data_IF_056394095167
#
_entry.id   IF_056394095167
#
_cell.length_a   1.000
_cell.length_b   1.000
_cell.length_c   1.000
_cell.angle_alpha   90.00
_cell.angle_beta   90.00
_cell.angle_gamma   90.00
#
_symmetry.space_group_name_H-M   'P 1'
#
loop_
_entity.id
_entity.type
_entity.pdbx_description
1 polymer ?
#
# COMPACT_ATOMS: atom_id res chain seq x y z
N UNK A 1 -16.94 20.24 4.46
CA UNK A 1 -16.66 19.03 5.57
C UNK A 1 -17.52 17.88 5.33
N UNK A 2 -16.85 16.86 4.66
CA UNK A 2 -17.27 16.10 3.93
C UNK A 2 -17.75 14.80 4.11
N UNK A 3 -18.89 14.83 4.33
CA UNK A 3 -20.00 13.28 5.12
C UNK A 3 -19.06 12.26 4.77
N UNK A 4 -18.13 11.72 4.31
CA UNK A 4 -17.50 10.51 3.60
C UNK A 4 -16.47 9.93 4.63
N UNK A 5 -15.83 10.38 5.74
CA UNK A 5 -15.45 10.24 6.75
C UNK A 5 -15.60 8.71 6.83
N UNK A 6 -16.74 7.82 6.73
CA UNK A 6 -17.28 6.25 6.92
C UNK A 6 -16.67 5.32 6.04
N UNK A 7 -16.52 6.31 4.55
CA UNK A 7 -16.03 5.38 3.28
C UNK A 7 -14.57 5.23 3.21
N UNK A 8 -13.66 6.32 3.91
CA UNK A 8 -12.64 6.58 4.01
C UNK A 8 -11.96 5.31 5.66
N UNK A 9 -13.03 5.49 6.40
CA UNK A 9 -12.97 4.08 7.42
C UNK A 9 -12.81 3.04 7.06
N UNK A 10 -14.15 2.13 5.98
CA UNK A 10 -14.45 1.80 5.43
C UNK A 10 -13.26 1.34 4.09
N UNK A 11 -12.76 1.72 3.90
CA UNK A 11 -11.71 1.51 3.13
C UNK A 11 -10.33 1.15 3.29
N UNK A 12 -9.57 1.88 4.40
CA UNK A 12 -8.72 1.56 5.64
C UNK A 12 -9.18 0.53 6.02
N UNK A 13 -10.03 0.02 7.01
CA UNK A 13 -10.06 -1.23 7.26
C UNK A 13 -9.86 -2.48 6.82
N UNK A 14 -10.84 -1.99 4.82
CA UNK A 14 -10.76 -3.30 4.37
C UNK A 14 -8.98 -3.76 3.73
N UNK A 15 -8.17 -2.52 3.52
CA UNK A 15 -6.81 -2.06 3.04
C UNK A 15 -6.02 -3.38 4.20
N UNK A 16 -6.01 -2.68 5.16
CA UNK A 16 -5.65 -3.64 6.65
C UNK A 16 -5.68 -5.02 7.00
N UNK A 17 -7.29 -5.13 6.77
CA UNK A 17 -7.95 -6.84 6.95
C UNK A 17 -7.20 -7.51 5.74
N UNK A 18 -6.96 -6.77 4.55
CA UNK A 18 -6.54 -7.25 3.52
C UNK A 18 -5.47 -7.71 3.88
N UNK A 19 -3.94 -6.87 3.90
CA UNK A 19 -2.95 -6.46 4.39
C UNK A 19 -2.55 -8.15 5.50
N UNK A 20 -3.48 -7.98 6.40
CA UNK A 20 -3.32 -9.12 7.54
C UNK A 20 -3.79 -10.60 7.20
N UNK A 21 -4.50 -10.79 6.48
CA UNK A 21 -5.25 -12.07 5.81
C UNK A 21 -4.03 -12.46 4.45
N UNK A 22 -3.61 -11.36 3.84
CA UNK A 22 -2.67 -11.92 2.93
C UNK A 22 -1.10 -12.39 3.37
N UNK A 23 -0.62 -11.22 4.40
CA UNK A 23 0.97 -11.61 4.96
C UNK A 23 0.37 -13.23 5.86
N UNK A 24 -1.15 -13.85 6.73
CA UNK A 24 -0.81 -14.73 7.39
C UNK A 24 -0.84 -16.05 6.07
N UNK A 25 -1.13 -15.48 5.21
CA UNK A 25 -1.64 -16.97 4.14
C UNK A 25 -0.35 -17.10 3.51
N UNK A 26 0.53 -16.02 2.86
CA UNK A 26 1.64 -16.12 2.42
C UNK A 26 2.85 -16.98 3.52
N UNK A 27 2.53 -16.80 4.94
CA UNK A 27 3.62 -17.10 5.93
C UNK A 27 2.95 -18.61 6.28
N UNK A 28 1.77 -19.01 6.40
CA UNK A 28 1.02 -20.22 6.52
C UNK A 28 1.37 -21.00 5.59
N UNK A 29 1.46 -20.72 4.10
CA UNK A 29 2.02 -21.38 3.34
C UNK A 29 3.38 -21.58 2.97
N UNK A 30 4.23 -21.19 3.56
CA UNK A 30 5.37 -20.66 3.67
C UNK A 30 5.51 -21.56 5.18
N UNK A 31 5.15 -22.10 5.80
CA UNK A 31 5.35 -22.73 7.34
C UNK A 31 6.30 -21.49 8.43
N UNK A 32 6.38 -20.42 8.09
CA UNK A 32 6.59 -19.30 8.72
C UNK A 32 5.92 -18.65 9.59
N UNK A 33 4.76 -19.07 10.09
CA UNK A 33 3.65 -18.02 10.89
C UNK A 33 4.23 -17.27 12.08
N UNK A 34 5.32 -17.78 12.94
CA UNK A 34 6.11 -17.43 14.09
C UNK A 34 6.63 -15.53 13.30
N UNK A 35 6.95 -15.26 12.30
CA UNK A 35 7.33 -13.85 11.66
C UNK A 35 5.71 -13.45 10.88
N UNK A 36 4.80 -13.32 11.54
CA UNK A 36 3.73 -13.20 11.18
C UNK A 36 3.66 -11.53 12.07
N UNK A 37 3.68 -11.75 13.30
CA UNK A 37 3.51 -10.55 14.03
C UNK A 37 4.54 -9.43 13.10
N UNK A 38 6.29 -9.76 13.09
CA UNK A 38 7.08 -8.83 12.50
C UNK A 38 6.90 -8.40 11.09
N UNK A 39 6.11 -9.41 10.31
CA UNK A 39 5.64 -8.78 8.71
C UNK A 39 4.77 -7.80 8.80
N UNK A 40 3.56 -8.36 9.28
CA UNK A 40 2.45 -7.44 9.65
C UNK A 40 2.48 -5.93 10.44
N UNK A 41 3.87 -5.94 11.60
CA UNK A 41 4.34 -4.43 12.00
C UNK A 41 5.01 -3.97 10.74
N UNK A 42 5.91 -4.87 10.39
CA UNK A 42 6.61 -3.73 9.26
C UNK A 42 5.59 -3.48 8.24
N UNK A 43 5.03 -4.30 7.69
CA UNK A 43 4.14 -3.65 6.57
C UNK A 43 2.84 -2.53 7.33
N UNK A 44 2.52 -2.31 7.85
CA UNK A 44 1.72 -1.49 8.77
C UNK A 44 2.40 -0.34 8.52
N UNK A 45 3.11 -0.37 9.34
CA UNK A 45 4.52 0.78 9.60
C UNK A 45 5.31 1.16 8.92
N UNK A 46 5.11 0.73 7.85
CA UNK A 46 6.00 1.06 6.98
C UNK A 46 4.78 2.14 5.55
N UNK A 47 4.05 1.30 5.57
CA UNK A 47 2.82 1.89 5.29
C UNK A 47 1.89 2.96 5.62
N UNK A 48 2.31 3.29 6.90
CA UNK A 48 1.58 4.33 7.67
C UNK A 48 3.23 5.57 7.16
N UNK A 49 4.29 5.07 7.09
CA UNK A 49 5.48 6.07 6.98
C UNK A 49 5.26 6.79 5.43
N UNK A 50 5.06 5.88 4.71
CA UNK A 50 4.79 6.28 3.50
C UNK A 50 3.35 7.16 2.95
N UNK A 51 2.29 6.82 3.71
CA UNK A 51 1.32 7.68 3.85
C UNK A 51 2.03 8.91 4.46
N UNK A 52 2.44 8.94 5.64
CA UNK A 52 3.04 10.21 6.39
C UNK A 52 3.90 10.79 4.77
N UNK A 53 4.93 10.33 4.36
CA UNK A 53 5.09 10.92 3.41
C UNK A 53 4.77 11.67 1.83
N UNK A 54 2.96 10.94 2.07
CA UNK A 54 2.37 11.13 0.75
C UNK A 54 1.91 12.38 0.46
N UNK A 55 1.15 12.45 2.43
CA UNK A 55 0.31 13.61 2.76
C UNK A 55 1.17 15.26 2.12
N UNK A 56 2.02 15.83 2.21
CA UNK A 56 2.78 16.98 1.88
C UNK A 56 2.05 16.88 0.17
N UNK A 57 2.62 15.59 -0.78
CA UNK A 57 2.56 15.70 -2.14
C UNK A 57 1.24 15.67 -2.49
N UNK A 58 0.47 15.15 -1.68
CA UNK A 58 -1.29 15.00 -2.11
C UNK A 58 -1.77 16.95 -1.86
N UNK A 59 -1.50 16.89 -0.81
CA UNK A 59 -1.38 18.83 -0.40
C UNK A 59 -1.21 19.80 -1.93
N UNK A 60 0.36 19.28 -2.01
CA UNK A 60 0.43 20.16 -3.13
C UNK A 60 0.16 19.20 -4.36
N UNK A 61 -0.56 18.48 -4.46
CA UNK A 61 -1.45 18.28 -5.95
C UNK A 61 -2.31 18.65 -5.93
N UNK A 62 -3.67 18.82 -5.47
CA UNK A 62 -4.74 19.62 -4.63
C UNK A 62 -4.62 21.18 -5.14
N UNK A 63 -3.03 22.15 -5.08
CA UNK A 63 -3.27 23.59 -5.06
C UNK A 63 -2.62 23.58 -6.51
N UNK A 64 -2.24 22.60 -7.55
CA UNK A 64 -1.48 22.78 -8.75
C UNK A 64 -2.64 22.63 -9.84
N UNK A 65 -2.48 23.74 -10.69
CA UNK A 65 -3.65 23.78 -11.85
C UNK A 65 -3.19 22.68 -12.86
N UNK A 66 -3.63 22.23 -13.73
CA UNK A 66 -4.16 20.63 -14.20
C UNK A 66 -2.78 20.52 -15.23
N UNK A 67 -2.46 21.99 -16.19
CA UNK A 67 -1.56 22.03 -17.05
C UNK A 67 -0.25 23.08 -16.65
N UNK A 68 0.16 22.69 -15.87
CA UNK A 68 1.20 23.72 -15.10
C UNK A 68 2.40 22.98 -15.48
N UNK A 69 3.55 23.22 -15.61
CA UNK A 69 4.80 22.75 -15.29
C UNK A 69 4.97 22.06 -13.76
N UNK A 70 4.75 22.60 -12.77
CA UNK A 70 4.38 22.07 -11.79
C UNK A 70 3.87 20.89 -11.33
N UNK A 71 2.83 20.81 -12.30
CA UNK A 71 1.85 19.12 -12.16
C UNK A 71 3.01 18.18 -12.41
N UNK A 72 3.66 18.29 -13.60
CA UNK A 72 4.12 17.06 -13.66
C UNK A 72 5.76 16.75 -13.01
N UNK A 73 6.32 17.57 -12.07
CA UNK A 73 6.93 17.28 -11.02
C UNK A 73 5.98 17.14 -9.97
N UNK A 74 5.01 17.34 -9.37
CA UNK A 74 4.17 16.26 -8.49
C UNK A 74 4.09 15.03 -8.84
N UNK A 75 3.78 14.83 -10.14
CA UNK A 75 3.44 13.60 -10.52
C UNK A 75 4.84 12.76 -10.53
N UNK A 76 5.51 12.98 -10.74
CA UNK A 76 7.23 12.42 -11.09
C UNK A 76 7.30 12.36 -9.78
N UNK A 77 7.07 12.95 -8.22
CA UNK A 77 7.46 12.29 -6.70
C UNK A 77 6.37 11.25 -6.78
N UNK A 78 4.92 11.05 -6.89
CA UNK A 78 4.21 10.44 -6.91
C UNK A 78 4.63 8.79 -7.73
N UNK A 79 5.03 8.73 -8.55
CA UNK A 79 5.76 7.93 -9.36
C UNK A 79 6.93 7.65 -8.59
N UNK A 80 7.89 8.46 -7.92
CA UNK A 80 8.63 8.08 -6.94
C UNK A 80 8.16 7.04 -5.91
N UNK A 81 7.52 7.45 -5.56
CA UNK A 81 6.66 7.55 -3.94
C UNK A 81 6.40 6.07 -4.38
N UNK A 82 5.32 5.95 -5.46
CA UNK A 82 4.88 4.18 -6.09
C UNK A 82 6.09 3.73 -6.23
N UNK A 83 7.29 3.75 -6.54
CA UNK A 83 7.91 3.04 -6.80
C UNK A 83 8.70 2.59 -5.86
N UNK A 84 9.12 3.48 -4.68
CA UNK A 84 9.52 3.36 -3.58
C UNK A 84 8.83 2.42 -2.50
N UNK A 85 7.60 2.42 -2.51
CA UNK A 85 6.89 1.44 -1.94
C UNK A 85 6.65 0.16 -2.34
N UNK A 86 6.45 -0.09 -3.30
CA UNK A 86 6.90 -1.60 -4.31
C UNK A 86 8.22 -1.68 -3.81
N UNK A 87 9.21 -1.16 -4.05
CA UNK A 87 10.49 -1.70 -4.00
C UNK A 87 10.81 -2.02 -1.92
N UNK A 88 10.16 -1.02 -1.15
CA UNK A 88 10.28 -2.00 0.35
C UNK A 88 9.52 -2.98 0.87
N UNK A 89 7.46 -3.04 0.11
CA UNK A 89 6.83 -4.34 0.56
C UNK A 89 7.72 -5.35 -0.42
N UNK A 90 8.35 -5.62 -1.61
CA UNK A 90 9.25 -6.44 -1.75
C UNK A 90 10.12 -6.66 -0.91
N UNK A 91 11.02 -5.79 -0.40
CA UNK A 91 11.85 -6.51 0.11
C UNK A 91 11.63 -6.69 1.73
N UNK A 92 10.66 -6.44 2.25
CA UNK A 92 9.15 -7.26 3.35
C UNK A 92 9.22 -8.26 3.05
N UNK A 93 8.40 -8.77 2.08
CA UNK A 93 8.04 -10.20 1.47
C UNK A 93 9.44 -11.17 1.22
N UNK A 94 10.25 -10.53 0.59
CA UNK A 94 11.33 -11.13 0.55
C UNK A 94 12.03 -11.99 1.69
N UNK A 95 12.08 -10.92 2.97
CA UNK A 95 12.44 -11.44 3.98
C UNK A 95 11.70 -12.33 5.04
N UNK A 96 10.28 -11.78 5.00
CA UNK A 96 9.16 -12.80 5.51
C UNK A 96 9.16 -13.94 5.05
N UNK A 97 9.24 -14.22 3.59
CA UNK A 97 9.31 -15.46 2.92
C UNK A 97 10.36 -16.18 2.47
N UNK A 98 11.66 -15.49 3.05
CA UNK A 98 13.11 -16.25 2.69
C UNK A 98 12.99 -16.45 1.18
N UNK A 99 12.27 -15.99 0.01
CA UNK A 99 12.18 -16.06 -1.03
C UNK A 99 13.33 -15.50 -2.33
N UNK A 100 13.54 -15.14 -3.29
CA UNK A 100 13.95 -15.08 -4.74
C UNK A 100 13.85 -13.86 -4.54
N UNK A 101 14.43 -12.09 -4.71
CA UNK A 101 13.87 -11.25 -5.31
C UNK A 101 12.44 -11.19 -6.54
N UNK A 102 12.99 -11.93 -7.25
CA UNK A 102 12.26 -11.89 -8.42
C UNK A 102 10.81 -12.42 -8.13
N UNK A 103 10.40 -13.71 -6.91
CA UNK A 103 9.66 -13.91 -6.67
C UNK A 103 8.54 -12.91 -5.09
N UNK A 104 9.39 -12.93 -4.60
CA UNK A 104 9.12 -11.43 -3.88
C UNK A 104 8.34 -10.35 -4.95
N UNK A 105 9.30 -9.35 -5.74
CA UNK A 105 8.17 -8.76 -6.70
C UNK A 105 7.07 -9.06 -7.24
N UNK A 106 7.19 -10.35 -8.01
CA UNK A 106 5.66 -10.68 -8.09
C UNK A 106 4.41 -10.87 -7.42
N UNK A 107 4.97 -11.54 -5.90
CA UNK A 107 4.35 -11.32 -4.83
C UNK A 107 3.94 -10.09 -4.46
N UNK A 108 4.86 -9.30 -4.26
CA UNK A 108 4.12 -7.70 -4.09
C UNK A 108 3.41 -7.13 -5.50
N UNK A 109 3.70 -7.06 -6.59
CA UNK A 109 2.60 -6.75 -7.78
C UNK A 109 1.51 -7.65 -7.11
N UNK A 110 0.96 -8.50 -7.22
CA UNK A 110 -0.06 -9.39 -7.42
C UNK A 110 -1.06 -8.66 -6.05
N UNK A 111 0.04 -8.78 -5.16
CA UNK A 111 -0.72 -7.92 -3.45
C UNK A 111 -1.12 -6.25 -3.69
N UNK A 112 -0.44 -5.64 -4.63
CA UNK A 112 -0.67 -4.54 -4.92
C UNK A 112 -1.99 -4.27 -5.74
N UNK A 113 -2.10 -5.09 -6.67
CA UNK A 113 -3.01 -5.11 -7.58
C UNK A 113 -4.32 -5.65 -6.88
N UNK A 114 -4.46 -6.76 -5.80
CA UNK A 114 -5.24 -7.01 -5.23
C UNK A 114 -6.11 -6.07 -4.33
N UNK A 115 -5.04 -5.12 -3.62
CA UNK A 115 -5.43 -4.08 -2.15
C UNK A 115 -6.00 -3.08 -3.32
N UNK A 116 -5.71 -2.95 -4.41
CA UNK A 116 -6.20 -1.32 -5.17
C UNK A 116 -7.46 -2.03 -5.54
N UNK A 117 -7.98 -3.28 -6.16
CA UNK A 117 -9.41 -3.84 -6.61
C UNK A 117 -10.42 -3.67 -5.15
N UNK A 118 -9.58 -4.17 -3.99
CA UNK A 118 -10.35 -4.29 -2.69
C UNK A 118 -11.01 -2.60 -2.28
N UNK A 119 -9.55 -2.41 -2.30
CA UNK A 119 -10.26 -0.89 -1.48
C UNK A 119 -11.20 0.13 -2.66
N UNK A 120 -11.23 -0.25 -4.05
CA UNK A 120 -11.25 0.02 -5.11
C UNK A 120 -13.24 -0.27 -4.87
N UNK A 121 -13.50 -1.47 -4.76
CA UNK A 121 -14.37 -2.05 -4.48
C UNK A 121 -15.23 -1.93 -2.80
N UNK A 122 -14.45 -1.70 -2.05
CA UNK A 122 -14.76 -1.01 -0.44
C UNK A 122 -15.38 0.53 -0.54
N UNK A 123 -14.97 1.65 -1.64
CA UNK A 123 -15.44 2.67 -1.79
C UNK A 123 -16.54 2.70 -2.64
N UNK A 124 -16.44 1.83 -3.68
CA UNK A 124 -17.48 2.17 -4.46
C UNK A 124 -18.85 1.11 -4.03
N UNK A 125 -18.54 -0.26 -3.33
CA UNK A 125 -19.58 -0.61 -2.39
C UNK A 125 -20.57 0.18 -1.53
N UNK A 126 -19.83 1.10 -0.67
CA UNK A 126 -20.08 2.30 0.05
C UNK A 126 -20.73 3.44 -0.58
N UNK A 127 -21.03 3.46 -1.44
CA UNK A 127 -21.30 5.06 -2.34
C UNK A 127 -22.58 4.40 -2.76
#
# INVERSE_FOLDING_TARGET
MDHNWPLSLAGSAADTLLLLCVSWVLLYFRGMTSRFVQTATAMAGTGSIMGVIGLPIFWLFRQVEPQGQLTSVVLLFVLILIFWSLFVTAHIFRNALEIRPGMAAIVTVLYTIVSLVVVGLALSGAA
#
